data_IF_595995980888
#
_entry.id   IF_595995980888
#
_cell.length_a   1.000
_cell.length_b   1.000
_cell.length_c   1.000
_cell.angle_alpha   90.00
_cell.angle_beta   90.00
_cell.angle_gamma   90.00
#
_symmetry.space_group_name_H-M   'P 1'
#
loop_
_entity.id
_entity.type
_entity.pdbx_description
1 polymer ?
#
# COMPACT_ATOMS: atom_id res chain seq x y z
N UNK A 1 -10.70 -28.78 58.47
CA UNK A 1 -10.48 -28.73 57.11
C UNK A 1 -10.52 -30.27 56.81
N UNK A 2 -11.52 -30.96 56.37
CA UNK A 2 -11.42 -32.59 55.92
C UNK A 2 -10.80 -32.93 55.34
N UNK A 3 -9.90 -34.00 55.28
CA UNK A 3 -9.34 -34.43 54.12
C UNK A 3 -9.44 -34.50 52.62
N UNK A 4 -10.95 -35.07 52.73
CA UNK A 4 -11.79 -35.07 51.63
C UNK A 4 -11.97 -34.36 50.76
N UNK A 5 -12.56 -32.99 51.65
CA UNK A 5 -11.98 -31.56 50.79
C UNK A 5 -11.04 -31.37 49.87
N UNK A 6 -9.88 -31.80 50.66
CA UNK A 6 -8.56 -31.48 50.23
C UNK A 6 -8.63 -31.75 48.93
N UNK A 7 -8.75 -33.34 49.03
CA UNK A 7 -8.23 -34.72 47.90
C UNK A 7 -9.71 -34.05 46.01
N UNK A 8 -11.05 -33.56 46.97
CA UNK A 8 -11.74 -33.06 45.21
C UNK A 8 -11.28 -32.12 44.95
N UNK A 9 -10.92 -30.69 45.70
CA UNK A 9 -10.31 -29.28 45.34
C UNK A 9 -8.97 -30.12 44.48
N UNK A 10 -7.97 -30.97 44.45
CA UNK A 10 -7.02 -31.24 43.68
C UNK A 10 -8.10 -31.58 42.39
N UNK A 11 -8.78 -32.15 42.91
CA UNK A 11 -8.82 -33.37 41.35
C UNK A 11 -9.99 -32.05 40.50
N UNK A 12 -10.40 -31.41 41.07
CA UNK A 12 -11.14 -30.21 40.19
C UNK A 12 -9.87 -29.17 39.66
N UNK A 13 -8.66 -28.62 40.51
CA UNK A 13 -7.96 -28.14 39.82
C UNK A 13 -6.96 -28.90 38.62
N UNK A 14 -6.63 -30.27 38.69
CA UNK A 14 -5.74 -31.20 37.70
C UNK A 14 -7.21 -31.29 36.26
N UNK A 15 -8.44 -31.07 36.78
CA UNK A 15 -9.60 -31.00 35.38
C UNK A 15 -9.30 -29.72 34.76
N UNK A 16 -9.53 -28.11 35.68
CA UNK A 16 -9.04 -27.08 34.70
C UNK A 16 -7.89 -26.93 34.65
N UNK A 17 -6.84 -27.82 34.58
CA UNK A 17 -5.19 -28.18 34.15
C UNK A 17 -5.26 -28.08 32.92
N UNK A 18 -6.31 -29.41 33.04
CA UNK A 18 -6.16 -30.23 31.31
C UNK A 18 -7.19 -29.16 30.54
N UNK A 19 -7.94 -28.53 30.96
CA UNK A 19 -8.73 -28.03 30.28
C UNK A 19 -8.46 -26.51 29.50
N UNK A 20 -7.36 -25.90 30.21
CA UNK A 20 -6.76 -25.21 30.06
C UNK A 20 -6.10 -25.46 28.93
N UNK A 21 -4.82 -26.12 29.18
CA UNK A 21 -3.56 -27.08 28.01
C UNK A 21 -4.74 -27.37 26.88
N UNK A 22 -6.01 -27.78 27.07
CA UNK A 22 -6.30 -28.38 25.60
C UNK A 22 -6.99 -26.75 25.00
N UNK A 23 -7.45 -25.90 25.86
CA UNK A 23 -7.27 -24.73 24.87
C UNK A 23 -6.40 -23.90 24.39
N UNK A 24 -5.25 -24.20 24.95
CA UNK A 24 -4.26 -23.65 24.71
C UNK A 24 -3.34 -24.07 23.39
N UNK A 25 -3.67 -25.21 23.49
CA UNK A 25 -2.86 -26.31 22.11
C UNK A 25 -4.18 -26.03 21.00
N UNK A 26 -5.36 -25.77 21.07
CA UNK A 26 -6.36 -25.46 20.12
C UNK A 26 -6.23 -23.94 19.64
N UNK A 27 -5.97 -23.54 20.38
CA UNK A 27 -5.43 -21.72 20.12
C UNK A 27 -4.05 -21.85 19.20
N UNK A 28 -3.43 -22.65 19.36
CA UNK A 28 -2.07 -22.75 18.94
C UNK A 28 -2.48 -23.33 17.33
N UNK A 29 -3.38 -23.84 17.27
CA UNK A 29 -3.60 -25.01 15.94
C UNK A 29 -3.79 -23.79 15.00
N UNK A 30 -5.13 -23.12 15.61
CA UNK A 30 -6.25 -21.88 14.74
C UNK A 30 -4.66 -20.73 14.31
N UNK A 31 -4.07 -20.72 15.27
CA UNK A 31 -2.33 -19.30 15.26
C UNK A 31 -2.07 -19.70 13.59
N UNK A 32 -1.56 -21.62 14.21
CA UNK A 32 -0.78 -21.54 12.58
C UNK A 32 -1.75 -21.55 11.44
N UNK A 33 -3.18 -21.77 11.52
CA UNK A 33 -3.90 -21.63 10.08
C UNK A 33 -4.13 -20.15 9.89
N UNK A 34 -4.19 -19.71 10.82
CA UNK A 34 -4.17 -18.09 10.06
C UNK A 34 -3.10 -17.57 9.76
N UNK A 35 -1.65 -18.41 9.91
CA UNK A 35 -0.56 -18.00 9.88
C UNK A 35 -0.37 -18.44 8.21
N UNK A 36 -0.60 -19.28 8.02
CA UNK A 36 -1.04 -20.38 6.65
C UNK A 36 -1.65 -18.69 5.88
N UNK A 37 -2.75 -18.71 6.30
CA UNK A 37 -3.57 -18.10 5.14
C UNK A 37 -2.65 -16.53 5.23
N UNK A 38 -2.61 -15.75 6.05
CA UNK A 38 -1.43 -14.48 6.34
C UNK A 38 -0.53 -14.85 5.04
N UNK A 39 0.27 -16.29 5.02
CA UNK A 39 1.26 -16.13 3.42
C UNK A 39 0.88 -16.28 2.45
N UNK A 40 -0.24 -17.02 2.11
CA UNK A 40 -1.16 -16.93 0.91
C UNK A 40 -1.30 -15.77 0.37
N UNK A 41 -2.11 -14.87 1.28
CA UNK A 41 -2.94 -13.81 1.21
C UNK A 41 -1.37 -12.23 0.94
N UNK A 42 -0.26 -12.64 1.29
CA UNK A 42 1.15 -11.71 1.11
C UNK A 42 1.56 -12.13 0.09
N UNK A 43 1.58 -13.68 -0.37
CA UNK A 43 2.01 -13.88 -2.00
C UNK A 43 1.00 -12.90 -3.10
N UNK A 44 -1.08 -13.44 -2.88
CA UNK A 44 -1.03 -12.34 -3.82
C UNK A 44 -0.77 -10.82 -3.68
N UNK A 45 -0.86 -10.46 -2.25
CA UNK A 45 -0.55 -9.10 -2.51
C UNK A 45 0.52 -8.37 -3.40
N UNK A 46 2.02 -9.14 -2.90
CA UNK A 46 3.25 -9.21 -3.82
C UNK A 46 3.07 -9.30 -5.32
N UNK A 47 2.10 -10.23 -5.57
CA UNK A 47 2.03 -10.33 -7.33
C UNK A 47 1.02 -9.12 -7.62
N UNK A 48 0.28 -8.17 -7.04
CA UNK A 48 -0.42 -7.43 -7.23
C UNK A 48 0.45 -5.94 -7.22
N UNK A 49 0.98 -6.04 -6.72
CA UNK A 49 2.13 -5.32 -6.40
C UNK A 49 3.48 -5.02 -7.82
N UNK A 50 4.10 -6.14 -7.93
CA UNK A 50 4.35 -7.08 -9.07
C UNK A 50 3.86 -6.21 -10.24
N UNK A 51 2.62 -6.49 -10.76
CA UNK A 51 1.94 -6.20 -11.94
C UNK A 51 1.28 -4.49 -11.80
N UNK A 52 1.36 -3.85 -10.46
CA UNK A 52 1.47 -2.35 -10.56
C UNK A 52 2.71 -1.49 -10.51
N UNK A 53 4.27 -2.42 -10.46
CA UNK A 53 4.92 -2.11 -11.05
C UNK A 53 4.72 -1.84 -12.63
N UNK A 54 4.94 -2.65 -13.13
CA UNK A 54 4.92 -2.78 -14.52
C UNK A 54 3.85 -1.50 -15.48
N UNK A 55 2.70 -1.84 -14.48
CA UNK A 55 1.81 -0.45 -15.08
C UNK A 55 2.36 0.73 -14.54
N UNK A 56 3.45 1.27 -13.92
CA UNK A 56 3.98 2.74 -13.79
C UNK A 56 5.32 2.58 -14.39
N UNK A 57 5.78 2.05 -14.83
CA UNK A 57 6.57 1.34 -16.26
C UNK A 57 6.06 1.94 -17.06
N UNK A 58 4.71 1.45 -17.86
CA UNK A 58 4.39 2.09 -19.22
C UNK A 58 3.81 3.31 -18.63
N UNK A 59 3.42 3.62 -17.97
CA UNK A 59 2.97 4.94 -17.47
C UNK A 59 4.22 5.99 -17.61
N UNK A 60 5.05 5.95 -17.12
CA UNK A 60 6.25 6.92 -17.43
C UNK A 60 6.73 7.08 -18.85
N UNK A 61 6.70 5.89 -19.63
CA UNK A 61 6.73 5.39 -20.72
C UNK A 61 6.03 6.49 -21.55
N UNK A 62 4.50 6.08 -21.02
CA UNK A 62 3.70 7.27 -21.77
C UNK A 62 3.58 8.57 -21.62
N UNK A 63 4.43 9.23 -20.42
CA UNK A 63 4.62 10.29 -20.33
C UNK A 63 5.59 10.55 -20.72
N UNK A 64 6.47 10.03 -21.04
CA UNK A 64 7.97 10.66 -22.21
C UNK A 64 7.39 10.94 -23.46
N UNK A 65 6.40 9.73 -24.06
CA UNK A 65 6.19 10.35 -25.26
C UNK A 65 5.61 11.47 -25.34
N UNK A 66 4.66 11.63 -24.41
CA UNK A 66 3.47 13.14 -24.16
C UNK A 66 4.40 13.88 -24.68
N UNK A 67 5.22 13.86 -23.96
CA UNK A 67 6.50 15.28 -23.60
C UNK A 67 7.29 15.33 -25.15
N UNK A 68 7.64 14.49 -25.75
CA UNK A 68 8.36 14.03 -27.06
C UNK A 68 7.40 14.94 -27.97
N UNK A 69 5.69 14.15 -28.00
CA UNK A 69 4.80 14.53 -28.85
C UNK A 69 4.16 15.97 -28.84
N UNK A 70 4.67 17.04 -27.39
CA UNK A 70 4.35 18.11 -27.18
C UNK A 70 5.32 18.81 -27.75
N UNK A 71 6.61 18.33 -27.44
CA UNK A 71 7.52 19.25 -28.47
C UNK A 71 7.14 19.21 -29.74
N UNK A 72 7.03 18.62 -30.23
CA UNK A 72 6.82 18.14 -31.97
C UNK A 72 5.86 19.06 -32.25
N UNK A 73 4.58 19.27 -31.74
CA UNK A 73 3.04 19.71 -31.97
C UNK A 73 3.89 21.17 -31.42
N UNK A 74 4.58 20.98 -30.72
CA UNK A 74 4.93 23.00 -30.71
C UNK A 74 5.86 23.65 -32.17
N UNK A 75 6.58 22.58 -32.46
CA UNK A 75 7.67 22.89 -33.99
C UNK A 75 6.86 22.89 -34.64
N UNK A 76 5.92 21.98 -35.00
CA UNK A 76 4.56 21.81 -36.20
C UNK A 76 4.04 23.34 -36.14
N UNK A 77 3.45 23.84 -34.87
CA UNK A 77 2.61 24.83 -34.88
C UNK A 77 3.22 26.45 -35.50
N UNK A 78 4.68 26.39 -34.40
CA UNK A 78 5.82 26.93 -35.09
C UNK A 78 6.37 27.36 -36.73
N UNK A 79 6.29 25.99 -37.33
CA UNK A 79 6.17 25.66 -38.78
C UNK A 79 5.05 26.48 -40.05
N UNK A 80 3.77 26.40 -38.73
CA UNK A 80 2.80 27.21 -39.43
C UNK A 80 2.09 28.63 -39.45
N UNK A 81 2.97 28.91 -38.88
CA UNK A 81 3.30 30.43 -38.52
C UNK A 81 3.78 31.48 -39.39
N UNK A 82 4.50 30.75 -40.61
CA UNK A 82 4.95 31.09 -41.50
C UNK A 82 3.86 31.41 -42.57
N UNK A 83 3.05 32.10 -42.24
CA UNK A 83 1.78 32.51 -43.33
C UNK A 83 2.84 33.39 -44.69
N UNK A 84 2.78 32.90 -45.59
CA UNK A 84 3.44 33.89 -46.64
C UNK A 84 4.73 34.11 -46.88
N UNK A 85 5.59 32.99 -46.92
CA UNK A 85 7.05 33.67 -47.44
C UNK A 85 8.26 34.51 -47.13
N UNK A 86 7.67 35.64 -46.44
CA UNK A 86 9.07 36.99 -45.98
C UNK A 86 8.16 37.72 -44.86
N UNK A 87 7.57 37.46 -44.15
CA UNK A 87 6.62 38.33 -42.84
C UNK A 87 6.08 37.30 -41.74
N UNK A 88 6.81 37.02 -40.20
CA UNK A 88 6.10 36.68 -39.23
C UNK A 88 5.67 37.68 -38.91
N UNK A 89 4.10 37.19 -38.93
CA UNK A 89 2.98 37.72 -38.04
C UNK A 89 3.21 38.44 -36.65
N UNK A 90 3.70 39.75 -36.31
CA UNK A 90 4.11 39.98 -34.97
C UNK A 90 2.86 40.15 -34.12
N UNK A 91 1.83 39.46 -34.06
CA UNK A 91 0.36 39.90 -32.92
C UNK A 91 0.07 38.50 -32.74
N UNK A 92 0.77 37.19 -33.18
CA UNK A 92 1.22 36.07 -32.21
C UNK A 92 2.09 35.20 -32.21
N UNK A 93 2.95 35.82 -30.96
CA UNK A 93 4.03 34.85 -30.57
C UNK A 93 3.59 34.26 -29.47
N UNK A 94 3.51 32.99 -30.27
CA UNK A 94 2.92 31.49 -29.44
C UNK A 94 4.41 31.66 -28.27
N UNK A 95 3.77 31.42 -27.32
CA UNK A 95 5.17 31.68 -26.03
C UNK A 95 5.64 30.18 -25.91
N UNK A 96 6.68 29.99 -25.70
CA UNK A 96 7.66 28.78 -25.90
C UNK A 96 7.19 27.91 -24.90
N UNK A 97 6.60 26.79 -24.76
CA UNK A 97 5.80 25.66 -23.72
C UNK A 97 6.72 25.08 -22.98
N UNK A 98 7.72 24.57 -23.15
CA UNK A 98 8.81 24.68 -22.01
C UNK A 98 9.53 25.77 -20.87
N UNK A 99 9.04 26.90 -21.47
CA UNK A 99 9.10 28.03 -20.67
C UNK A 99 7.81 28.18 -19.64
N UNK A 100 6.94 28.09 -19.75
CA UNK A 100 5.65 27.72 -18.87
C UNK A 100 6.03 27.15 -17.30
N UNK A 101 5.45 28.00 -16.53
CA UNK A 101 5.56 27.64 -15.45
C UNK A 101 4.68 25.77 -15.04
N UNK A 102 3.32 25.50 -16.03
CA UNK A 102 3.34 24.78 -15.96
C UNK A 102 4.26 23.18 -16.39
N UNK A 103 4.67 23.73 -17.34
CA UNK A 103 5.98 22.53 -18.12
C UNK A 103 6.77 22.66 -17.18
N UNK A 104 7.47 23.33 -16.65
CA UNK A 104 8.21 22.91 -15.32
C UNK A 104 7.36 22.31 -13.87
N UNK A 105 6.13 23.00 -13.64
CA UNK A 105 5.87 22.03 -12.58
C UNK A 105 5.88 20.54 -12.82
N UNK A 106 5.32 19.92 -14.34
CA UNK A 106 5.08 18.43 -14.41
C UNK A 106 6.06 17.84 -15.10
N UNK A 107 6.92 18.45 -15.62
CA UNK A 107 8.58 18.00 -16.09
C UNK A 107 10.00 18.47 -15.75
N UNK A 108 9.75 19.33 -14.47
CA UNK A 108 10.83 20.15 -13.87
C UNK A 108 11.31 19.44 -12.75
N UNK A 109 10.94 18.37 -12.13
CA UNK A 109 11.41 17.42 -11.05
C UNK A 109 11.37 17.89 -10.21
N UNK A 110 10.39 17.34 -8.75
CA UNK A 110 10.53 17.90 -7.29
C UNK A 110 9.88 16.10 -6.47
N UNK A 111 8.96 15.79 -7.12
CA UNK A 111 8.03 14.95 -6.38
C UNK A 111 7.69 13.61 -7.23
N UNK A 112 9.33 13.23 -7.41
CA UNK A 112 8.98 11.81 -7.79
C UNK A 112 9.87 11.05 -5.88
N UNK A 113 8.78 10.04 -5.80
CA UNK A 113 9.14 9.24 -4.59
C UNK A 113 8.78 10.07 -3.54
N UNK A 114 7.84 10.90 -3.83
CA UNK A 114 7.14 11.21 -2.32
C UNK A 114 5.89 10.25 -1.87
N UNK A 115 6.32 9.07 -1.11
CA UNK A 115 5.89 8.04 -0.44
C UNK A 115 4.82 8.58 0.24
N UNK A 116 3.40 8.85 0.33
CA UNK A 116 2.60 9.06 1.10
C UNK A 116 2.36 8.00 2.17
N UNK A 117 2.93 8.38 3.60
CA UNK A 117 3.26 8.00 4.94
C UNK A 117 1.69 7.52 5.03
N UNK A 118 0.70 7.54 4.37
CA UNK A 118 -0.87 6.83 4.49
C UNK A 118 -0.41 5.68 3.94
N UNK A 119 0.59 5.14 3.94
CA UNK A 119 0.52 3.04 3.85
C UNK A 119 -0.63 2.70 4.91
N UNK A 120 -1.55 1.86 4.70
CA UNK A 120 -2.27 1.28 5.85
C UNK A 120 -1.18 0.11 6.77
N UNK A 121 -1.08 0.89 8.32
CA UNK A 121 -0.53 1.24 9.24
C UNK A 121 -1.01 -0.23 9.56
N UNK A 122 -0.34 -1.43 9.47
CA UNK A 122 -0.26 -2.94 10.33
C UNK A 122 -1.63 -2.40 11.58
N UNK A 123 -2.71 -3.41 10.87
CA UNK A 123 -3.65 -3.08 12.18
C UNK A 123 -3.09 -4.28 13.28
N UNK A 124 -2.54 -3.12 14.47
CA UNK A 124 -2.70 -4.42 15.58
C UNK A 124 -3.23 -4.67 16.07
N UNK A 125 -3.52 -6.16 15.42
CA UNK A 125 -4.25 -7.19 15.88
C UNK A 125 -4.20 -7.61 17.30
N UNK A 126 -4.41 -6.13 18.34
CA UNK A 126 -3.46 -6.60 19.83
C UNK A 126 -5.03 -6.15 20.84
N UNK A 127 -6.44 -6.01 19.87
CA UNK A 127 -7.74 -5.69 20.72
C UNK A 127 -8.26 -7.18 20.65
N UNK A 128 -8.15 -8.20 19.81
CA UNK A 128 -8.78 -9.48 19.83
C UNK A 128 -8.15 -10.57 21.26
N UNK A 129 -6.88 -9.93 21.78
CA UNK A 129 -6.53 -10.92 22.74
C UNK A 129 -6.71 -10.63 24.57
N UNK A 130 -7.57 -9.10 24.60
CA UNK A 130 -7.68 -9.01 25.82
C UNK A 130 -8.57 -9.13 26.49
N UNK A 131 -9.90 -9.76 25.44
CA UNK A 131 -10.91 -10.08 25.74
C UNK A 131 -11.08 -11.83 26.52
N UNK A 132 -10.04 -12.76 25.93
CA UNK A 132 -10.11 -13.88 26.38
C UNK A 132 -9.04 -14.28 27.50
N UNK A 133 -8.45 -12.93 28.42
CA UNK A 133 -7.54 -13.59 29.30
C UNK A 133 -8.30 -13.01 31.11
N UNK A 134 -9.15 -12.38 31.06
CA UNK A 134 -9.83 -12.08 32.28
C UNK A 134 -11.04 -12.84 32.82
N UNK A 135 -11.13 -14.46 33.34
CA UNK A 135 -12.11 -14.22 34.73
C UNK A 135 -10.70 -15.49 35.41
N UNK A 136 -9.43 -14.64 35.91
CA UNK A 136 -9.09 -16.14 36.92
C UNK A 136 -8.65 -14.86 37.81
N UNK A 137 -9.17 -13.54 38.54
CA UNK A 137 -9.09 -13.07 39.68
C UNK A 137 -9.92 -12.74 39.95
N UNK A 138 -11.16 -13.13 40.17
CA UNK A 138 -12.55 -13.00 41.33
C UNK A 138 -12.46 -13.94 42.11
#
# INVERSE_FOLDING_TARGET
>A
MDDATMRSEIEELQMKANQTTDESLESTRRMLQMSEESKEDAIRTLVALDEQGEQLDRVEEGMDQINTDMRDAEKNLMGMEKCCGLCVCPWKKMRNFEKGDDYKQTWSGNEDGKVSSSQPMRMKTAEMVSQATLPILQ
#
